data_IF_306025515891
#
_entry.id   IF_306025515891
#
_cell.length_a   1.000
_cell.length_b   1.000
_cell.length_c   1.000
_cell.angle_alpha   90.00
_cell.angle_beta   90.00
_cell.angle_gamma   90.00
#
_symmetry.space_group_name_H-M   'P 1'
#
loop_
_entity.id
_entity.type
_entity.pdbx_description
1 polymer ?
#
# COMPACT_ATOMS: atom_id res chain seq x y z
N UNK A 1 -40.51 -58.55 -7.90
CA UNK A 1 -39.66 -57.83 -6.41
C UNK A 1 -38.40 -58.13 -6.22
N UNK A 2 -37.60 -59.53 -6.51
CA UNK A 2 -36.32 -59.92 -6.07
C UNK A 2 -35.67 -59.00 -7.20
N UNK A 3 -35.72 -58.64 -8.42
CA UNK A 3 -34.51 -57.74 -9.56
C UNK A 3 -35.22 -56.30 -9.07
N UNK A 4 -35.62 -56.23 -8.53
CA UNK A 4 -36.06 -54.41 -8.49
C UNK A 4 -35.35 -54.10 -7.15
N UNK A 5 -35.01 -54.72 -6.06
CA UNK A 5 -34.26 -54.87 -5.40
C UNK A 5 -32.72 -54.69 -5.53
N UNK A 6 -32.29 -55.61 -6.37
CA UNK A 6 -30.93 -55.94 -6.97
C UNK A 6 -30.44 -54.58 -7.47
N UNK A 7 -31.48 -53.93 -8.71
CA UNK A 7 -31.17 -52.72 -9.51
C UNK A 7 -30.66 -50.97 -8.13
N UNK A 8 -31.43 -51.96 -7.43
CA UNK A 8 -31.70 -50.53 -6.27
C UNK A 8 -30.32 -50.55 -5.76
N UNK A 9 -29.98 -51.63 -4.99
CA UNK A 9 -28.38 -52.22 -4.35
C UNK A 9 -27.45 -51.93 -5.05
N UNK A 10 -27.72 -52.21 -6.43
CA UNK A 10 -26.32 -51.94 -7.57
C UNK A 10 -26.06 -49.83 -7.88
N UNK A 11 -27.25 -49.47 -7.74
CA UNK A 11 -27.42 -48.17 -7.98
C UNK A 11 -26.65 -47.49 -6.60
N UNK A 12 -26.80 -47.74 -5.12
CA UNK A 12 -26.15 -47.37 -4.50
C UNK A 12 -24.89 -47.88 -3.98
N UNK A 13 -24.58 -49.02 -4.45
CA UNK A 13 -23.00 -49.58 -4.51
C UNK A 13 -21.89 -48.28 -5.12
N UNK A 14 -22.82 -47.58 -6.37
CA UNK A 14 -21.88 -46.59 -7.58
C UNK A 14 -21.80 -45.37 -7.09
N UNK A 15 -22.52 -44.78 -5.67
CA UNK A 15 -22.72 -43.82 -5.36
C UNK A 15 -21.15 -44.00 -3.99
N UNK A 16 -21.43 -45.26 -3.27
CA UNK A 16 -20.58 -45.55 -2.63
C UNK A 16 -18.65 -45.24 -2.93
N UNK A 17 -18.44 -45.75 -4.13
CA UNK A 17 -17.54 -45.24 -4.76
C UNK A 17 -17.39 -43.84 -4.97
N UNK A 18 -17.99 -42.81 -5.06
CA UNK A 18 -17.80 -41.47 -5.15
C UNK A 18 -17.25 -40.38 -4.25
N UNK A 19 -17.41 -41.11 -3.00
CA UNK A 19 -17.36 -40.98 -1.39
C UNK A 19 -15.69 -41.11 -1.18
N UNK A 20 -14.67 -41.65 -2.09
CA UNK A 20 -13.35 -41.56 -1.80
C UNK A 20 -12.49 -41.57 -2.45
N UNK A 21 -12.46 -40.38 -3.34
CA UNK A 21 -11.09 -39.48 -3.48
C UNK A 21 -10.36 -38.66 -3.21
N UNK A 22 -10.19 -38.58 -2.12
CA UNK A 22 -9.11 -38.05 -1.26
C UNK A 22 -7.90 -38.21 -1.47
N UNK A 23 -6.94 -37.16 -1.09
CA UNK A 23 -5.53 -37.31 -1.37
C UNK A 23 -4.84 -36.71 -0.08
N UNK A 24 -4.04 -37.03 0.42
CA UNK A 24 -3.25 -36.15 1.92
C UNK A 24 -2.07 -35.70 1.37
N UNK A 25 -1.88 -34.34 2.07
CA UNK A 25 -1.13 -33.28 1.87
C UNK A 25 -0.13 -32.98 2.83
N UNK A 26 1.02 -33.27 2.88
CA UNK A 26 1.59 -33.07 4.07
C UNK A 26 2.71 -31.70 3.53
N UNK A 27 3.05 -31.31 4.90
CA UNK A 27 4.54 -29.79 4.56
C UNK A 27 4.83 -29.01 5.95
N UNK A 28 5.24 -28.05 5.87
CA UNK A 28 5.48 -27.12 7.00
C UNK A 28 5.25 -25.84 6.80
N UNK A 29 4.74 -24.97 8.00
CA UNK A 29 4.30 -23.79 8.09
C UNK A 29 5.68 -22.94 8.97
N UNK A 30 6.30 -21.70 7.93
CA UNK A 30 7.41 -21.32 8.66
C UNK A 30 7.44 -19.55 8.48
N UNK A 31 7.96 -18.87 9.54
CA UNK A 31 8.14 -17.57 8.93
C UNK A 31 9.48 -17.07 8.20
N UNK A 32 9.44 -16.00 7.77
CA UNK A 32 10.68 -15.42 6.67
C UNK A 32 11.94 -15.95 7.46
N UNK A 33 12.41 -16.25 8.20
CA UNK A 33 13.28 -16.84 8.91
C UNK A 33 13.84 -18.36 8.99
N UNK A 34 12.69 -19.23 8.75
CA UNK A 34 12.51 -20.62 8.89
C UNK A 34 12.39 -21.29 9.87
N UNK A 35 11.60 -20.57 10.96
CA UNK A 35 10.94 -20.93 12.20
C UNK A 35 9.85 -21.62 12.01
N UNK A 36 9.53 -22.81 12.78
CA UNK A 36 8.37 -23.13 12.74
C UNK A 36 7.33 -22.36 13.41
N UNK A 37 5.99 -22.29 13.06
CA UNK A 37 4.60 -21.68 13.51
C UNK A 37 3.67 -22.52 13.69
N UNK A 38 3.92 -23.14 14.99
CA UNK A 38 2.85 -23.86 15.19
C UNK A 38 1.56 -23.33 15.92
N UNK A 39 0.69 -24.20 15.30
CA UNK A 39 -0.87 -23.08 15.98
C UNK A 39 -1.25 -22.74 15.14
N UNK A 40 -0.50 -22.26 13.50
CA UNK A 40 -1.08 -21.79 12.40
C UNK A 40 -1.93 -23.28 12.08
N UNK A 41 -3.10 -22.60 11.03
CA UNK A 41 -4.04 -23.95 10.43
C UNK A 41 -3.75 -23.11 9.28
N UNK A 42 -3.92 -24.96 8.75
CA UNK A 42 -3.79 -25.09 7.07
C UNK A 42 -4.78 -25.91 6.22
N UNK A 43 -6.13 -25.05 5.68
CA UNK A 43 -7.64 -25.04 5.25
C UNK A 43 -7.40 -25.76 3.83
N UNK A 44 -8.53 -25.90 3.22
CA UNK A 44 -8.83 -26.65 2.31
C UNK A 44 -10.48 -26.11 1.89
N UNK A 45 -10.71 -25.94 0.64
CA UNK A 45 -12.39 -25.94 0.28
C UNK A 45 -13.19 -24.66 1.17
N UNK A 46 -11.97 -23.74 1.62
CA UNK A 46 -12.70 -22.52 2.12
C UNK A 46 -13.13 -22.78 3.52
N UNK A 47 -12.07 -23.77 4.09
CA UNK A 47 -12.47 -24.21 5.81
C UNK A 47 -13.15 -25.61 5.73
N UNK A 48 -13.63 -26.18 4.77
CA UNK A 48 -14.26 -27.41 4.89
C UNK A 48 -13.45 -28.32 5.80
N UNK A 49 -12.55 -28.73 4.86
CA UNK A 49 -11.18 -29.48 5.55
C UNK A 49 -10.05 -28.38 5.90
N UNK A 50 -9.72 -28.79 7.41
CA UNK A 50 -8.88 -27.44 7.99
C UNK A 50 -7.59 -28.53 9.16
N UNK A 51 -6.46 -28.56 9.06
CA UNK A 51 -5.49 -28.76 9.84
C UNK A 51 -4.71 -27.83 11.10
N UNK A 52 -5.00 -28.33 11.74
CA UNK A 52 -3.87 -27.52 13.08
C UNK A 52 -2.43 -28.05 12.51
N UNK A 53 -1.07 -26.76 12.87
CA UNK A 53 -0.22 -27.17 12.94
C UNK A 53 0.72 -27.28 13.86
N UNK A 54 1.39 -28.44 13.44
CA UNK A 54 2.44 -28.99 14.80
C UNK A 54 3.32 -28.53 15.66
N UNK A 55 4.00 -29.01 16.66
CA UNK A 55 4.97 -27.94 17.65
C UNK A 55 6.21 -27.81 17.00
N UNK A 56 6.14 -28.79 15.77
CA UNK A 56 7.47 -28.66 15.05
C UNK A 56 7.35 -28.48 13.67
N UNK A 57 6.17 -27.38 13.73
CA UNK A 57 5.66 -26.78 12.14
C UNK A 57 4.83 -27.47 11.05
N UNK A 58 5.04 -29.04 11.83
CA UNK A 58 4.55 -29.87 10.34
C UNK A 58 2.94 -30.00 10.41
N UNK A 59 2.37 -30.34 9.00
CA UNK A 59 1.05 -30.32 8.88
C UNK A 59 1.00 -31.49 7.89
N UNK A 60 -0.14 -32.23 8.30
CA UNK A 60 -1.23 -33.15 7.29
C UNK A 60 -2.82 -32.97 7.00
N UNK A 61 -2.86 -32.67 6.06
CA UNK A 61 -4.25 -32.88 5.90
C UNK A 61 -4.77 -33.36 4.59
N UNK A 62 -6.43 -34.03 4.74
CA UNK A 62 -6.84 -35.06 4.08
C UNK A 62 -7.94 -33.90 2.57
N UNK A 63 -7.56 -34.03 1.87
CA UNK A 63 -8.09 -33.29 0.76
C UNK A 63 -8.88 -34.03 -0.27
N UNK A 64 -10.13 -33.31 -1.03
CA UNK A 64 -10.68 -34.14 -2.40
C UNK A 64 -9.94 -34.23 -3.42
N UNK A 65 -9.48 -34.87 -4.37
CA UNK A 65 -8.62 -34.67 -5.50
C UNK A 65 -8.79 -33.68 -6.04
N UNK A 66 -10.29 -33.23 -6.31
CA UNK A 66 -10.59 -32.36 -7.30
C UNK A 66 -10.11 -31.07 -7.04
N UNK A 67 -9.37 -30.73 -5.39
CA UNK A 67 -9.15 -29.53 -4.95
C UNK A 67 -7.69 -29.01 -5.01
N UNK A 68 -7.41 -27.57 -5.68
CA UNK A 68 -6.05 -27.69 -6.30
C UNK A 68 -5.42 -26.15 -5.46
N UNK A 69 -6.53 -25.74 -4.36
CA UNK A 69 -5.14 -24.94 -3.65
C UNK A 69 -6.02 -24.92 -1.96
N UNK A 70 -4.50 -24.53 -1.44
CA UNK A 70 -4.88 -24.92 0.47
C UNK A 70 -4.02 -23.17 0.83
N UNK A 71 -4.95 -22.92 1.97
CA UNK A 71 -4.74 -21.58 2.17
C UNK A 71 -3.39 -21.92 3.92
N UNK A 72 -2.83 -21.30 4.43
CA UNK A 72 -2.41 -21.32 5.72
C UNK A 72 -2.40 -19.87 6.31
N UNK A 73 -3.37 -19.80 7.52
CA UNK A 73 -3.41 -18.90 8.33
C UNK A 73 -2.91 -18.58 9.56
N UNK A 74 -2.13 -17.49 10.38
CA UNK A 74 -1.46 -17.73 11.42
C UNK A 74 -2.19 -16.37 12.11
N UNK A 75 -2.01 -16.41 13.53
CA UNK A 75 -2.52 -14.82 14.09
C UNK A 75 -1.02 -13.76 13.86
N UNK A 76 -1.60 -12.44 13.26
CA UNK A 76 -0.81 -11.61 13.13
C UNK A 76 0.25 -11.87 11.38
N UNK A 77 -0.29 -12.77 10.92
CA UNK A 77 0.23 -12.87 9.80
C UNK A 77 -0.52 -12.88 8.41
N UNK A 78 0.15 -13.01 7.12
CA UNK A 78 -0.89 -12.88 5.87
C UNK A 78 -1.22 -14.24 5.25
N UNK A 79 -2.44 -14.26 5.05
CA UNK A 79 -2.79 -15.24 4.71
C UNK A 79 -2.20 -15.76 3.09
N UNK A 80 -1.49 -17.23 3.45
CA UNK A 80 -0.69 -17.50 2.09
C UNK A 80 -1.17 -18.67 1.81
N UNK A 81 -1.91 -18.35 0.56
CA UNK A 81 -2.72 -19.41 -0.42
C UNK A 81 -1.54 -19.87 -1.37
N UNK A 82 -1.58 -21.11 -1.70
CA UNK A 82 -0.42 -21.99 -2.40
C UNK A 82 -1.36 -23.03 -3.65
N UNK A 83 -1.18 -23.29 -4.68
CA UNK A 83 -1.62 -24.48 -5.16
C UNK A 83 -1.16 -25.64 -4.51
N UNK A 84 -1.97 -27.01 -4.34
CA UNK A 84 -1.56 -28.44 -3.86
C UNK A 84 -0.97 -28.66 -4.73
N UNK A 85 0.09 -29.18 -4.24
CA UNK A 85 1.50 -30.15 -5.11
C UNK A 85 1.60 -31.26 -4.94
N UNK A 86 2.02 -32.89 -5.22
CA UNK A 86 1.80 -34.07 -4.83
C UNK A 86 3.73 -34.14 -4.19
N UNK A 87 3.49 -33.97 -3.30
CA UNK A 87 4.92 -33.88 -2.12
C UNK A 87 5.11 -33.01 -1.26
N UNK A 88 5.50 -32.41 -0.14
CA UNK A 88 6.33 -31.45 1.05
C UNK A 88 5.52 -30.38 0.40
N UNK A 89 5.07 -29.44 0.96
CA UNK A 89 4.46 -28.26 0.59
C UNK A 89 5.03 -27.39 2.05
N UNK A 90 5.42 -26.63 1.83
CA UNK A 90 6.44 -25.30 2.28
C UNK A 90 5.33 -23.83 2.38
N UNK A 91 4.66 -23.59 3.19
CA UNK A 91 4.16 -22.53 3.42
C UNK A 91 5.04 -21.14 4.55
N UNK A 92 5.57 -20.52 3.93
CA UNK A 92 6.63 -18.99 3.98
C UNK A 92 5.74 -17.87 4.24
N UNK A 93 5.25 -18.20 5.79
CA UNK A 93 4.35 -16.41 6.35
C UNK A 93 5.27 -15.62 6.39
N UNK A 94 4.44 -14.15 6.53
CA UNK A 94 4.79 -12.97 6.14
C UNK A 94 3.90 -12.58 7.29
N UNK A 95 4.51 -11.61 7.98
CA UNK A 95 3.41 -11.06 8.74
C UNK A 95 2.81 -10.07 8.74
N UNK A 96 1.28 -9.33 9.28
CA UNK A 96 0.50 -9.00 8.40
C UNK A 96 0.86 -7.71 8.51
N UNK A 97 0.95 -6.82 7.47
CA UNK A 97 1.29 -5.33 7.59
C UNK A 97 0.24 -4.51 8.33
N UNK A 98 1.08 -3.76 9.60
CA UNK A 98 0.52 -2.84 10.02
C UNK A 98 -0.36 -1.65 9.01
N UNK A 99 -1.87 -1.57 8.73
CA UNK A 99 -2.66 -0.35 8.14
C UNK A 99 -2.10 0.71 8.92
N UNK A 100 -1.26 1.37 8.17
CA UNK A 100 -0.17 2.33 8.88
C UNK A 100 -0.92 3.85 8.42
N UNK A 101 -1.51 4.92 9.42
CA UNK A 101 -1.47 5.83 8.98
C UNK A 101 0.12 6.81 9.30
N UNK A 102 0.29 8.48 9.14
CA UNK A 102 1.05 9.35 9.06
C UNK A 102 0.81 10.67 9.22
N UNK A 103 1.41 11.10 9.75
CA UNK A 103 1.16 13.01 9.60
C UNK A 103 3.04 13.40 9.79
N UNK A 104 3.25 14.63 8.61
CA UNK A 104 4.42 15.41 8.75
C UNK A 104 4.15 16.38 8.76
N UNK A 105 4.60 17.08 9.73
CA UNK A 105 4.93 18.95 9.23
C UNK A 105 6.12 19.05 8.15
N UNK A 106 5.79 19.61 6.77
CA UNK A 106 6.56 20.02 6.07
C UNK A 106 6.98 21.37 5.66
N UNK A 107 8.12 21.19 5.73
CA UNK A 107 9.38 22.15 5.15
C UNK A 107 9.58 22.72 3.71
N UNK A 108 9.32 23.35 3.28
CA UNK A 108 9.70 23.72 1.59
C UNK A 108 10.45 24.74 1.18
N UNK A 109 11.49 24.64 0.52
CA UNK A 109 11.87 25.43 -0.08
C UNK A 109 11.94 25.93 -1.78
N UNK A 110 11.30 26.78 -2.17
CA UNK A 110 11.21 27.55 -3.58
C UNK A 110 12.51 28.00 -4.31
N UNK A 111 12.71 27.30 -5.18
CA UNK A 111 13.72 27.56 -6.25
C UNK A 111 13.52 27.73 -7.70
N UNK A 112 14.32 28.42 -8.11
CA UNK A 112 13.94 28.87 -9.48
C UNK A 112 12.52 29.67 -9.98
N UNK A 113 13.06 30.71 -10.91
CA UNK A 113 11.25 31.32 -11.63
C UNK A 113 11.52 32.59 -10.40
N UNK A 114 10.61 33.40 -10.38
CA UNK A 114 9.96 34.96 -10.25
C UNK A 114 10.38 34.88 -8.88
N UNK A 115 10.30 33.00 -8.11
CA UNK A 115 9.78 33.27 -6.61
C UNK A 115 10.94 32.62 -5.50
N UNK A 116 12.22 32.40 -6.14
CA UNK A 116 13.44 32.64 -5.36
C UNK A 116 13.64 32.80 -4.31
N UNK A 117 13.97 31.67 -3.85
CA UNK A 117 14.55 32.19 -2.08
C UNK A 117 12.82 32.17 -1.12
N UNK A 118 11.76 31.92 -1.22
CA UNK A 118 11.02 32.02 -0.64
C UNK A 118 10.23 30.47 0.04
N UNK A 119 10.33 31.02 1.45
CA UNK A 119 10.30 29.31 2.63
C UNK A 119 8.66 29.17 2.75
N UNK A 120 7.91 28.08 2.36
CA UNK A 120 7.08 27.70 2.41
C UNK A 120 6.52 26.40 3.86
N UNK A 121 5.73 26.54 4.36
CA UNK A 121 5.41 25.62 5.59
C UNK A 121 4.01 24.58 5.38
N UNK A 122 3.76 23.48 5.95
CA UNK A 122 2.64 22.67 5.83
C UNK A 122 2.65 21.51 6.42
N UNK A 123 1.60 20.76 6.24
CA UNK A 123 1.13 19.34 6.31
C UNK A 123 1.30 18.25 5.36
N UNK A 124 1.70 17.22 5.41
CA UNK A 124 1.18 15.99 4.70
C UNK A 124 0.76 14.71 5.59
N UNK A 125 -0.67 14.15 5.24
CA UNK A 125 -1.26 13.15 5.44
C UNK A 125 -0.69 11.78 4.48
N UNK A 126 -0.51 10.55 4.98
CA UNK A 126 -0.67 9.22 4.45
C UNK A 126 -1.58 8.24 4.84
N UNK A 127 -1.73 7.59 4.18
CA UNK A 127 -2.02 6.06 4.46
C UNK A 127 -1.07 5.37 3.74
N UNK A 128 -0.20 4.56 4.46
CA UNK A 128 0.60 3.80 3.85
C UNK A 128 0.52 2.55 4.20
N UNK A 129 0.62 1.72 2.89
CA UNK A 129 0.62 0.08 2.74
C UNK A 129 0.98 -0.07 1.25
N UNK A 130 0.79 -1.62 0.65
CA UNK A 130 1.58 -2.12 -0.45
C UNK A 130 1.16 -0.84 -1.75
N UNK A 131 -0.22 -0.35 -1.61
CA UNK A 131 -0.63 0.64 -2.30
C UNK A 131 -1.49 1.65 -1.63
N UNK A 132 -1.04 3.31 -1.48
CA UNK A 132 -1.33 3.66 -0.76
C UNK A 132 -1.79 5.00 -1.42
N UNK A 133 -2.44 5.87 -0.13
CA UNK A 133 -2.08 7.71 -0.69
C UNK A 133 -2.41 8.58 0.50
N UNK A 134 -1.71 9.48 0.06
CA UNK A 134 -1.52 10.84 0.71
C UNK A 134 -2.00 11.92 -0.01
N UNK A 135 -2.42 13.32 1.33
CA UNK A 135 -2.77 14.92 0.93
C UNK A 135 -1.96 15.17 1.76
N UNK A 136 -1.30 16.60 0.57
CA UNK A 136 -0.40 17.04 1.19
C UNK A 136 -0.76 18.92 1.22
N UNK A 137 -0.86 20.03 1.93
CA UNK A 137 -0.96 21.45 1.92
C UNK A 137 0.21 21.73 2.26
N UNK A 138 0.50 22.63 1.37
CA UNK A 138 1.68 24.14 1.47
C UNK A 138 1.47 25.51 1.62
N UNK A 139 1.72 26.19 2.58
CA UNK A 139 1.11 27.88 3.03
C UNK A 139 2.72 28.47 2.86
N UNK A 140 2.70 29.88 2.97
CA UNK A 140 3.57 30.72 3.00
C UNK A 140 3.39 30.97 4.21
N UNK A 141 4.41 31.53 5.25
CA UNK A 141 4.02 32.07 6.64
C UNK A 141 4.39 33.76 6.78
N UNK A 142 5.29 34.36 5.44
CA UNK A 142 6.01 35.46 4.82
C UNK A 142 4.72 36.39 4.36
N UNK A 143 4.35 37.92 5.53
CA UNK A 143 2.83 38.77 4.85
C UNK A 143 3.90 39.34 3.56
N UNK A 144 5.57 39.70 3.56
CA UNK A 144 5.67 40.37 2.62
C UNK A 144 5.62 39.61 1.20
N UNK A 145 5.69 38.65 1.41
CA UNK A 145 5.35 37.37 0.10
C UNK A 145 4.01 37.28 -0.38
N UNK A 146 2.93 38.29 0.44
CA UNK A 146 1.34 38.08 0.14
C UNK A 146 1.08 37.96 -1.27
N UNK A 147 2.07 39.09 -2.29
CA UNK A 147 2.03 39.30 -3.61
C UNK A 147 2.07 38.27 -4.53
N UNK A 148 3.22 37.29 -4.14
CA UNK A 148 3.15 36.62 -4.79
C UNK A 148 3.36 34.77 -4.45
N UNK A 149 2.14 34.40 -4.40
CA UNK A 149 2.04 33.15 -3.84
C UNK A 149 1.79 32.08 -5.08
N UNK A 150 3.36 30.82 -4.63
CA UNK A 150 2.97 29.46 -5.74
C UNK A 150 1.73 28.71 -4.50
N UNK A 151 1.28 29.30 -3.98
CA UNK A 151 0.32 28.70 -2.50
C UNK A 151 -0.09 29.32 -2.58
N UNK A 152 -1.75 28.97 -1.72
CA UNK A 152 -1.84 27.53 -1.06
C UNK A 152 -1.32 26.15 -2.09
N UNK A 153 -0.57 25.40 -2.19
CA UNK A 153 -0.83 24.52 -2.68
C UNK A 153 -1.24 22.84 -2.17
N UNK A 154 -1.78 22.88 -2.61
CA UNK A 154 -2.88 20.93 -2.47
C UNK A 154 -2.86 20.23 -3.34
N UNK A 155 -1.70 19.68 -3.20
CA UNK A 155 -1.60 17.75 -3.61
C UNK A 155 -2.16 16.50 -3.20
N UNK A 156 -2.72 16.14 -4.06
CA UNK A 156 -3.04 14.45 -3.65
C UNK A 156 -2.57 13.19 -4.27
N UNK A 157 -2.45 12.16 -3.79
CA UNK A 157 -1.89 10.90 -5.25
C UNK A 157 -1.81 9.82 -4.31
N UNK A 158 -1.16 8.91 -5.12
CA UNK A 158 -0.66 7.33 -4.68
C UNK A 158 0.48 7.44 -4.08
N UNK A 159 0.78 6.55 -3.00
CA UNK A 159 1.55 5.91 -2.08
C UNK A 159 2.18 4.69 -2.84
N UNK A 160 3.48 4.18 -2.97
CA UNK A 160 3.79 2.72 -3.36
C UNK A 160 5.14 2.37 -2.74
N UNK A 161 4.70 1.15 -1.49
CA UNK A 161 5.93 0.43 -1.13
C UNK A 161 6.69 0.26 -1.58
N UNK A 162 8.10 0.32 -1.73
CA UNK A 162 9.25 0.07 -2.22
C UNK A 162 10.29 -0.75 -1.28
N UNK A 163 10.06 -1.01 0.05
CA UNK A 163 10.51 -1.59 0.99
C UNK A 163 9.71 -0.99 2.19
N UNK A 164 9.92 -2.50 3.33
CA UNK A 164 9.63 -2.26 4.68
C UNK A 164 9.37 -1.05 5.36
N UNK A 165 10.51 -0.68 4.98
CA UNK A 165 11.21 1.05 5.78
C UNK A 165 10.73 2.08 4.63
N UNK A 166 10.55 2.14 3.39
CA UNK A 166 10.66 3.06 2.10
C UNK A 166 9.50 2.79 1.20
N UNK A 167 8.79 4.32 0.88
CA UNK A 167 7.78 4.24 0.33
C UNK A 167 8.00 5.96 -0.91
N UNK A 168 7.42 4.96 -2.32
CA UNK A 168 7.28 6.14 -3.07
C UNK A 168 6.12 7.08 -3.39
N UNK A 169 6.17 8.22 -3.80
CA UNK A 169 4.62 8.93 -3.91
C UNK A 169 4.82 10.00 -4.80
N UNK A 170 3.86 10.02 -5.48
CA UNK A 170 3.58 10.71 -6.51
C UNK A 170 2.11 10.98 -6.60
N UNK A 171 1.80 12.67 -7.60
CA UNK A 171 0.57 13.10 -7.27
C UNK A 171 0.97 14.06 -8.40
N UNK A 172 -0.37 15.30 -8.01
CA UNK A 172 -1.52 16.24 -8.52
C UNK A 172 -1.87 16.90 -7.86
N UNK A 173 -2.06 18.47 -7.83
CA UNK A 173 -3.26 18.91 -7.42
C UNK A 173 -3.05 20.24 -8.00
N UNK A 174 -3.41 21.16 -7.00
CA UNK A 174 -3.78 22.64 -7.31
C UNK A 174 -2.72 23.90 -6.95
N UNK A 175 -2.59 24.51 -7.19
CA UNK A 175 -1.42 25.92 -6.74
C UNK A 175 -2.30 27.02 -7.76
N UNK A 176 -2.25 27.88 -6.59
CA UNK A 176 -2.25 29.54 -6.82
C UNK A 176 -0.20 29.93 -8.32
N UNK A 177 -0.39 30.58 -8.74
CA UNK A 177 0.98 31.38 -9.26
C UNK A 177 0.30 32.36 -10.33
N UNK A 178 1.63 33.56 -9.53
CA UNK A 178 1.91 34.77 -10.35
C UNK A 178 2.76 35.06 -11.63
N UNK A 179 2.41 35.80 -12.27
CA UNK A 179 3.24 36.00 -13.56
C UNK A 179 3.90 38.03 -12.90
N UNK A 180 4.77 38.97 -13.33
CA UNK A 180 5.23 40.07 -13.28
C UNK A 180 4.77 40.18 -14.91
N UNK A 181 3.56 41.37 -15.26
CA UNK A 181 3.13 41.88 -16.28
C UNK A 181 4.17 43.38 -16.77
N UNK A 182 5.68 42.88 -17.57
CA UNK A 182 6.11 44.41 -17.32
C UNK A 182 5.69 44.86 -19.36
N UNK A 183 4.41 45.69 -18.99
CA UNK A 183 3.89 46.39 -19.63
C UNK A 183 4.30 47.86 -19.29
N UNK A 184 4.74 48.73 -20.55
CA UNK A 184 4.96 49.79 -20.70
C UNK A 184 4.27 51.15 -19.99
N UNK A 185 3.87 50.71 -18.76
CA UNK A 185 2.96 51.78 -18.19
C UNK A 185 3.17 51.63 -16.28
N UNK A 186 2.17 52.37 -15.68
CA UNK A 186 1.94 52.43 -14.30
C UNK A 186 1.56 50.69 -13.90
N UNK A 187 2.32 50.50 -13.17
CA UNK A 187 2.41 49.00 -12.54
C UNK A 187 1.15 48.35 -11.89
N UNK A 188 0.20 47.67 -12.78
CA UNK A 188 -1.04 46.88 -11.97
C UNK A 188 -0.60 45.95 -11.01
N UNK A 189 -0.70 45.55 -10.05
CA UNK A 189 -0.54 44.70 -8.95
C UNK A 189 -0.46 43.40 -9.45
N UNK A 190 -0.08 42.23 -9.07
CA UNK A 190 0.26 41.21 -8.99
C UNK A 190 -1.26 40.05 -9.56
N UNK A 191 -1.14 39.67 -10.59
CA UNK A 191 -2.12 38.92 -11.44
C UNK A 191 -2.03 37.13 -10.48
N UNK A 192 -2.90 36.32 -9.87
CA UNK A 192 -2.95 35.02 -9.43
C UNK A 192 -3.35 34.82 -10.38
N UNK A 193 -3.10 33.44 -11.25
CA UNK A 193 -3.72 32.74 -12.01
C UNK A 193 -4.02 30.94 -11.25
N UNK A 194 -4.84 30.05 -11.35
CA UNK A 194 -5.18 28.95 -11.07
C UNK A 194 -3.72 28.04 -12.12
N UNK A 195 -3.10 27.46 -11.00
CA UNK A 195 -2.12 26.51 -11.75
C UNK A 195 -2.31 24.96 -11.61
N UNK A 196 -1.02 24.31 -11.80
CA UNK A 196 -1.58 22.46 -11.66
C UNK A 196 0.13 22.85 -10.71
N UNK A 197 -0.22 21.99 -9.56
CA UNK A 197 1.36 21.21 -8.97
C UNK A 197 1.20 19.63 -9.35
N UNK A 198 2.61 19.16 -9.96
CA UNK A 198 3.13 17.98 -9.60
C UNK A 198 4.05 17.55 -8.54
N UNK A 199 3.81 16.12 -7.85
CA UNK A 199 4.77 16.13 -6.69
C UNK A 199 4.97 14.56 -7.12
N UNK A 200 5.99 14.51 -6.43
CA UNK A 200 6.97 13.56 -6.20
C UNK A 200 7.91 13.56 -5.17
N UNK A 201 7.93 12.00 -4.88
CA UNK A 201 9.09 11.72 -3.48
C UNK A 201 8.87 10.28 -2.43
N UNK A 202 9.94 10.65 -1.61
CA UNK A 202 10.17 9.87 -1.15
C UNK A 202 9.82 9.56 0.35
N UNK A 203 9.50 8.88 1.60
CA UNK A 203 8.70 8.51 2.47
C UNK A 203 9.72 7.41 3.36
N UNK A 204 10.37 7.78 4.11
CA UNK A 204 11.09 6.58 5.12
C UNK A 204 10.17 6.67 6.33
N UNK A 205 10.44 5.20 6.54
CA UNK A 205 9.90 5.09 8.08
C UNK A 205 10.97 4.47 9.13
N UNK A 206 12.25 5.15 8.95
CA UNK A 206 13.75 4.70 10.50
C UNK A 206 12.76 3.80 11.50
N UNK A 207 11.87 4.08 11.94
CA UNK A 207 11.48 3.85 12.93
C UNK A 207 10.09 3.50 13.29
N UNK A 208 9.43 2.64 14.36
CA UNK A 208 7.85 2.45 14.04
C UNK A 208 6.80 3.56 14.34
N UNK A 209 7.02 4.87 14.73
CA UNK A 209 6.64 6.01 14.80
C UNK A 209 6.90 6.63 14.01
N UNK A 210 8.26 7.12 13.36
CA UNK A 210 8.76 8.26 12.97
C UNK A 210 8.65 8.07 11.36
N UNK A 211 8.41 9.08 11.07
CA UNK A 211 8.30 8.91 9.69
C UNK A 211 8.80 10.27 8.79
N UNK A 212 10.12 10.25 7.77
CA UNK A 212 10.68 11.32 7.72
C UNK A 212 10.00 11.38 5.68
N UNK A 213 9.84 12.50 5.23
CA UNK A 213 9.82 12.84 4.11
C UNK A 213 10.78 13.67 3.32
N UNK A 214 11.44 13.11 1.95
CA UNK A 214 11.90 14.53 0.62
C UNK A 214 11.13 14.39 -0.09
N UNK A 215 10.47 15.27 -0.76
CA UNK A 215 9.72 16.08 -2.04
C UNK A 215 10.06 16.62 -2.97
N UNK A 216 9.29 17.13 -3.59
CA UNK A 216 10.07 17.79 -4.98
C UNK A 216 8.42 18.19 -5.74
N UNK A 217 8.08 19.27 -5.43
CA UNK A 217 6.95 19.50 -6.53
C UNK A 217 7.11 21.03 -7.05
N UNK A 218 6.50 20.53 -8.71
CA UNK A 218 6.93 21.93 -9.74
C UNK A 218 5.31 22.12 -9.79
N UNK A 219 5.10 23.18 -9.82
CA UNK A 219 4.15 24.51 -9.70
C UNK A 219 3.78 24.83 -10.89
N UNK A 220 3.20 24.84 -11.64
CA UNK A 220 2.75 25.66 -13.26
C UNK A 220 1.78 25.62 -13.61
N UNK A 221 1.32 27.20 -14.45
CA UNK A 221 0.90 27.81 -14.94
C UNK A 221 -0.03 26.41 -16.58
N UNK A 222 1.01 25.81 -16.89
CA UNK A 222 0.71 25.10 -18.02
C UNK A 222 1.32 26.25 -19.14
N UNK A 223 1.49 27.41 -18.96
CA UNK A 223 2.22 27.80 -19.97
C UNK A 223 3.59 28.84 -19.80
N UNK A 224 4.08 29.96 -19.34
CA UNK A 224 5.70 30.15 -19.29
C UNK A 224 5.89 30.18 -17.66
N UNK A 225 4.66 30.05 -16.92
CA UNK A 225 5.95 29.83 -15.62
C UNK A 225 5.74 28.87 -14.82
N UNK A 226 7.31 28.25 -14.27
CA UNK A 226 7.28 27.09 -13.67
C UNK A 226 7.88 27.36 -12.36
N UNK A 227 7.56 26.94 -10.96
CA UNK A 227 7.78 27.12 -9.81
C UNK A 227 8.65 25.98 -9.39
N UNK A 228 9.68 25.52 -8.47
CA UNK A 228 9.97 24.54 -8.06
C UNK A 228 10.42 24.26 -6.26
N UNK A 229 9.59 23.51 -6.13
CA UNK A 229 9.40 23.45 -4.34
C UNK A 229 10.03 22.18 -3.98
N UNK A 230 11.68 22.02 -3.62
CA UNK A 230 12.22 21.20 -2.31
C UNK A 230 11.33 21.18 -1.33
N UNK A 231 11.71 19.87 -0.88
CA UNK A 231 10.87 19.90 0.72
C UNK A 231 11.27 18.67 1.67
N UNK A 232 10.99 18.88 2.77
CA UNK A 232 11.88 17.81 3.88
C UNK A 232 10.21 18.46 5.15
N UNK A 233 10.30 16.71 5.41
CA UNK A 233 9.29 16.71 6.18
C UNK A 233 9.43 15.80 7.45
N UNK A 234 8.76 16.07 8.58
CA UNK A 234 8.95 15.02 9.76
C UNK A 234 7.86 14.76 10.53
N UNK A 235 7.43 13.89 10.57
CA UNK A 235 6.00 13.48 11.69
C UNK A 235 5.99 12.03 12.71
N UNK A 236 4.94 12.05 12.79
CA UNK A 236 4.64 10.26 13.00
C UNK A 236 3.74 9.76 12.80
N UNK A 237 4.24 8.19 13.24
CA UNK A 237 3.51 7.15 12.49
C UNK A 237 2.24 6.58 13.47
N UNK A 238 1.09 6.51 13.30
CA UNK A 238 0.15 6.06 13.70
C UNK A 238 -0.22 3.98 13.56
#
# INVERSE_FOLDING_TARGET
>A
MKKSILMFALCLSGMAAMAQSTRTIKGAVVDKDGNPLPGATVEATNGAESAVVDADGTFTLEVPRWLNTATAKYAGMKNKKMKVQDGDMIFRMKPKQDRTWMINGVGGYIGGGDLDGTIVFGAMGAYLNDWGGYLKLLFCVNEDFAERPAVPTVTAGVTKRLTDFMYAYAGAGYTSVNYDEYEYGPSYGPYSCDGAAFDVGVIFRPYKHLSVNVGFTCNTDLEDCTNYIGQLGVGYIF
#
